data_IF_090455498325
#
_entry.id   IF_090455498325
#
_cell.length_a   1.000
_cell.length_b   1.000
_cell.length_c   1.000
_cell.angle_alpha   90.00
_cell.angle_beta   90.00
_cell.angle_gamma   90.00
#
_symmetry.space_group_name_H-M   'P 1'
#
loop_
_entity.id
_entity.type
_entity.pdbx_description
1 polymer ?
#
# COMPACT_ATOMS: atom_id res chain seq x y z
N UNK A 1 -11.43 -17.43 -1.42
CA UNK A 1 -11.05 -16.11 -0.68
C UNK A 1 -11.54 -15.38 -1.68
N UNK A 2 -11.51 -13.85 -0.77
CA UNK A 2 -11.91 -12.33 -2.10
C UNK A 2 -10.28 -12.14 -2.25
N UNK A 3 -10.40 -12.07 -3.48
CA UNK A 3 -9.60 -11.46 -4.36
C UNK A 3 -8.25 -10.36 -3.89
N UNK A 4 -9.46 -9.71 -3.53
CA UNK A 4 -8.84 -8.01 -2.69
C UNK A 4 -7.80 -8.65 -1.49
N UNK A 5 -8.08 -9.79 -0.41
CA UNK A 5 -7.56 -9.75 0.69
C UNK A 5 -6.42 -10.53 -0.20
N UNK A 6 -6.12 -11.03 -1.16
CA UNK A 6 -5.04 -11.40 -1.77
C UNK A 6 -4.34 -10.39 -1.76
N UNK A 7 -4.17 -9.72 -2.94
CA UNK A 7 -3.92 -8.22 -3.21
C UNK A 7 -3.58 -7.37 -2.20
N UNK A 8 -4.17 -6.95 -1.19
CA UNK A 8 -4.29 -6.46 -0.12
C UNK A 8 -2.25 -6.75 0.90
N UNK A 9 -3.00 -8.63 0.89
CA UNK A 9 -1.16 -9.04 1.72
C UNK A 9 -0.20 -9.14 0.92
N UNK A 10 -0.10 -9.10 -0.20
CA UNK A 10 1.27 -9.02 -1.22
C UNK A 10 1.81 -7.50 -1.48
N UNK A 11 0.72 -6.68 -1.70
CA UNK A 11 1.16 -5.00 -1.42
C UNK A 11 1.58 -5.14 0.01
N UNK A 12 0.78 -5.25 0.96
CA UNK A 12 1.54 -5.30 2.28
C UNK A 12 3.02 -5.73 2.99
N UNK A 13 3.24 -6.81 2.13
CA UNK A 13 4.02 -7.36 2.64
C UNK A 13 5.94 -6.65 1.30
N UNK A 14 4.88 -6.36 0.11
CA UNK A 14 6.15 -5.40 -0.51
C UNK A 14 6.55 -4.44 0.36
N UNK A 15 5.34 -4.00 0.56
CA UNK A 15 6.01 -2.22 1.63
C UNK A 15 6.77 -2.85 2.46
N UNK A 16 6.59 -3.71 3.43
CA UNK A 16 7.56 -4.20 4.54
C UNK A 16 8.44 -4.78 3.98
N UNK A 17 8.90 -5.46 3.10
CA UNK A 17 10.28 -5.85 2.41
C UNK A 17 11.10 -4.38 2.16
N UNK A 18 10.65 -3.29 2.02
CA UNK A 18 11.74 -2.24 1.49
C UNK A 18 12.25 -1.57 2.96
N UNK A 19 13.68 -1.28 2.39
CA UNK A 19 14.33 -0.71 3.53
C UNK A 19 13.52 0.32 4.59
N UNK A 20 13.48 0.62 6.16
CA UNK A 20 12.51 1.27 6.86
C UNK A 20 12.70 2.96 6.59
N UNK A 21 13.68 3.17 5.88
CA UNK A 21 14.15 4.58 5.41
C UNK A 21 13.24 4.83 4.25
N UNK A 22 12.59 3.99 3.31
CA UNK A 22 11.86 4.12 2.01
C UNK A 22 10.55 3.82 2.20
N UNK A 23 10.24 3.57 3.58
CA UNK A 23 8.61 3.51 3.95
C UNK A 23 8.16 4.32 5.48
N UNK A 24 8.54 5.32 5.51
CA UNK A 24 8.69 5.95 6.25
C UNK A 24 7.49 7.12 6.34
N UNK A 25 7.49 7.82 5.22
CA UNK A 25 7.09 9.05 4.91
C UNK A 25 5.87 8.93 3.96
N UNK A 26 4.87 9.63 4.07
CA UNK A 26 3.58 10.12 3.37
C UNK A 26 3.72 9.79 1.81
N UNK A 27 4.42 10.61 1.94
CA UNK A 27 4.90 10.30 0.52
C UNK A 27 5.42 9.41 -0.56
N UNK A 28 6.26 9.16 0.52
CA UNK A 28 6.61 7.11 -0.03
C UNK A 28 5.62 6.23 -0.35
N UNK A 29 5.07 6.19 1.21
CA UNK A 29 3.71 5.43 0.69
C UNK A 29 3.08 6.20 -0.38
N UNK A 30 2.84 7.13 -0.47
CA UNK A 30 2.13 7.55 -2.04
C UNK A 30 2.47 7.43 -3.14
N UNK A 31 4.06 7.49 -3.42
CA UNK A 31 4.50 7.24 -4.79
C UNK A 31 4.08 5.18 -5.00
N UNK A 32 4.67 4.83 -4.00
CA UNK A 32 4.12 3.70 -3.74
C UNK A 32 2.78 2.86 -3.88
N UNK A 33 1.99 3.71 -3.53
CA UNK A 33 0.44 3.49 -3.70
C UNK A 33 -0.05 3.77 -5.06
N UNK A 34 0.55 4.37 -5.60
CA UNK A 34 0.72 4.88 -7.05
C UNK A 34 0.95 3.96 -8.21
N UNK A 35 1.83 3.16 -7.68
CA UNK A 35 2.85 2.17 -8.06
C UNK A 35 1.84 0.67 -8.40
N UNK A 36 1.32 0.58 -7.25
CA UNK A 36 0.17 -0.75 -6.72
C UNK A 36 -1.05 -0.44 -7.25
N UNK A 37 -1.23 0.81 -7.35
CA UNK A 37 -2.83 0.71 -7.93
C UNK A 37 -3.39 -0.24 -8.93
N UNK A 38 -2.87 -0.39 -9.96
CA UNK A 38 -2.73 -1.20 -11.08
C UNK A 38 -3.26 -2.53 -10.97
N UNK A 39 -2.97 -2.96 -9.43
CA UNK A 39 -3.06 -4.47 -9.22
C UNK A 39 -4.45 -4.47 -8.42
N UNK A 40 -4.76 -3.46 -8.04
CA UNK A 40 -6.05 -3.68 -6.80
C UNK A 40 -7.28 -4.10 -7.87
N UNK A 41 -8.30 -4.45 -7.76
CA UNK A 41 -9.54 -5.08 -8.53
C UNK A 41 -10.62 -4.17 -7.86
N UNK A 42 -11.44 -3.89 -8.46
CA UNK A 42 -12.94 -3.25 -8.41
C UNK A 42 -12.71 -1.54 -8.12
N UNK A 43 -14.05 -1.10 -7.93
CA UNK A 43 -14.62 0.04 -8.40
C UNK A 43 -14.01 1.05 -7.24
N UNK A 44 -13.58 2.53 -7.65
CA UNK A 44 -13.25 3.54 -6.48
C UNK A 44 -11.62 3.84 -7.06
N UNK A 45 -10.59 4.89 -6.29
CA UNK A 45 -9.33 5.06 -6.10
C UNK A 45 -8.96 4.00 -5.91
N UNK A 46 -8.01 3.21 -6.57
CA UNK A 46 -7.08 1.91 -5.76
C UNK A 46 -6.09 2.39 -5.59
N UNK A 47 -5.90 3.76 -5.33
CA UNK A 47 -4.15 4.63 -4.64
C UNK A 47 -4.89 4.78 -3.31
N UNK A 48 -6.11 5.08 -3.55
CA UNK A 48 -6.56 6.03 -2.36
C UNK A 48 -6.91 4.10 -1.32
N UNK A 49 -6.81 3.39 -2.05
CA UNK A 49 -7.65 2.37 -0.98
C UNK A 49 -5.90 1.69 -0.76
N UNK A 50 -4.82 1.27 -1.48
CA UNK A 50 -3.33 1.31 -0.53
C UNK A 50 -2.72 2.24 0.10
N UNK A 51 -3.11 3.61 0.12
CA UNK A 51 -2.66 4.32 0.86
C UNK A 51 -3.32 3.95 2.16
N UNK A 52 -4.48 3.67 2.45
CA UNK A 52 -5.24 3.28 3.36
C UNK A 52 -4.91 2.40 4.00
N UNK A 53 -4.44 1.28 3.69
CA UNK A 53 -3.68 -0.05 3.87
C UNK A 53 -2.35 0.09 4.91
N UNK A 54 -1.45 0.85 4.07
CA UNK A 54 -0.43 1.76 4.28
C UNK A 54 -0.62 2.65 5.70
N UNK A 55 -1.23 3.61 5.92
CA UNK A 55 -1.45 4.60 6.65
C UNK A 55 -1.29 3.66 8.00
N UNK A 56 -1.73 2.07 8.69
CA UNK A 56 -1.47 1.93 9.57
C UNK A 56 0.19 1.20 10.38
N UNK A 57 0.70 1.63 9.26
CA UNK A 57 2.38 0.87 8.97
C UNK A 57 3.08 2.11 8.83
N UNK A 58 2.77 3.08 8.33
CA UNK A 58 3.42 4.53 8.36
C UNK A 58 3.87 4.89 10.06
N UNK A 59 5.32 5.46 10.10
CA UNK A 59 5.63 5.22 11.51
C UNK A 59 5.06 6.81 11.65
N UNK A 60 4.27 6.69 12.89
CA UNK A 60 3.68 7.55 13.65
C UNK A 60 4.75 8.73 14.35
N UNK A 61 4.90 9.77 14.19
CA UNK A 61 5.86 10.03 14.63
C UNK A 61 5.29 10.84 16.28
#
# INVERSE_FOLDING_TARGET
MKPEHEVRRVIIREWMSLPKEKRTTREQAAAFAKGAAGRVPGAGDPAAKVMAWLNSRLDRP
#
